data_IF_386065857876
#
_entry.id   IF_386065857876
#
_cell.length_a   1.000
_cell.length_b   1.000
_cell.length_c   1.000
_cell.angle_alpha   90.00
_cell.angle_beta   90.00
_cell.angle_gamma   90.00
#
_symmetry.space_group_name_H-M   'P 1'
#
loop_
_entity.id
_entity.type
_entity.pdbx_description
1 polymer ?
#
# COMPACT_ATOMS: atom_id res chain seq x y z
N UNK A 1 57.48 54.86 34.16
CA UNK A 1 57.17 53.45 33.91
C UNK A 1 55.52 53.63 33.79
N UNK A 2 55.04 54.19 32.85
CA UNK A 2 53.65 54.62 33.07
C UNK A 2 52.52 53.23 32.87
N UNK A 3 52.44 53.08 34.04
CA UNK A 3 50.96 51.73 34.02
C UNK A 3 49.86 52.24 33.77
N UNK A 4 49.36 53.28 33.09
CA UNK A 4 48.12 53.83 31.88
C UNK A 4 48.44 53.30 30.91
N UNK A 5 49.56 53.52 30.14
CA UNK A 5 49.26 53.08 28.59
C UNK A 5 49.17 51.83 28.75
N UNK A 6 50.26 51.16 29.65
CA UNK A 6 49.78 49.47 29.62
C UNK A 6 48.49 48.93 29.23
N UNK A 7 47.76 49.77 30.77
CA UNK A 7 46.33 49.15 30.47
C UNK A 7 45.30 49.35 29.41
N UNK A 8 45.95 50.56 28.84
CA UNK A 8 45.04 50.91 28.08
C UNK A 8 45.60 49.82 26.92
N UNK A 9 46.38 49.32 26.49
CA UNK A 9 46.79 48.78 25.54
C UNK A 9 45.99 47.58 25.52
N UNK A 10 46.43 46.83 26.45
CA UNK A 10 45.22 45.58 27.23
C UNK A 10 44.38 45.78 26.66
N UNK A 11 43.45 46.70 27.29
CA UNK A 11 42.31 46.77 27.31
C UNK A 11 41.52 46.85 25.56
N UNK A 12 42.33 47.74 25.10
CA UNK A 12 42.12 47.66 23.54
C UNK A 12 42.59 46.55 23.03
N UNK A 13 43.16 45.51 23.12
CA UNK A 13 43.62 44.28 22.58
C UNK A 13 41.94 43.57 23.07
N UNK A 14 42.08 43.57 24.57
CA UNK A 14 41.07 42.79 24.66
C UNK A 14 39.61 42.52 24.20
N UNK A 15 39.12 44.37 23.94
CA UNK A 15 38.19 44.66 23.27
C UNK A 15 37.63 44.17 21.71
N UNK A 16 39.23 44.16 20.85
CA UNK A 16 39.09 43.75 19.15
C UNK A 16 39.31 42.52 19.49
N UNK A 17 39.94 41.75 20.70
CA UNK A 17 39.48 40.03 20.30
C UNK A 17 38.28 39.81 20.93
N UNK A 18 37.58 40.17 21.72
CA UNK A 18 36.15 40.34 22.19
C UNK A 18 35.16 40.27 20.97
N UNK A 19 35.12 41.33 20.20
CA UNK A 19 34.37 41.78 19.42
C UNK A 19 34.79 41.01 18.03
N UNK A 20 36.03 40.54 17.28
CA UNK A 20 35.70 39.54 16.81
C UNK A 20 35.80 38.31 16.93
N UNK A 21 35.27 37.70 17.92
CA UNK A 21 34.73 36.61 18.98
C UNK A 21 33.35 36.16 18.31
N UNK A 22 32.55 37.74 18.98
CA UNK A 22 31.17 37.99 18.63
C UNK A 22 30.27 37.36 17.47
N UNK A 23 30.84 37.60 16.56
CA UNK A 23 30.56 37.35 14.99
C UNK A 23 30.66 35.92 14.84
N UNK A 24 31.95 35.34 15.17
CA UNK A 24 32.17 33.77 14.56
C UNK A 24 30.78 32.74 16.15
N UNK A 25 31.11 33.46 16.59
CA UNK A 25 29.57 32.85 17.51
C UNK A 25 28.25 32.82 17.45
N UNK A 26 28.11 33.58 16.89
CA UNK A 26 26.85 34.19 16.33
C UNK A 26 26.55 33.27 15.21
N UNK A 27 27.67 33.27 13.93
CA UNK A 27 27.53 32.40 12.71
C UNK A 27 27.61 31.18 13.45
N UNK A 28 28.96 30.37 14.07
CA UNK A 28 28.33 29.26 14.29
C UNK A 28 26.48 28.65 15.08
N UNK A 29 25.93 29.27 15.88
CA UNK A 29 24.76 29.10 16.34
C UNK A 29 23.61 28.90 15.67
N UNK A 30 23.93 30.38 14.43
CA UNK A 30 22.85 30.31 13.31
C UNK A 30 23.18 29.21 12.40
N UNK A 31 24.40 28.76 11.79
CA UNK A 31 24.90 27.57 11.47
C UNK A 31 24.19 26.27 11.55
N UNK A 32 24.26 26.25 13.02
CA UNK A 32 23.68 24.68 13.74
C UNK A 32 22.30 25.09 14.20
N UNK A 33 21.95 25.87 13.84
CA UNK A 33 20.44 26.10 14.29
C UNK A 33 19.67 25.49 12.51
N UNK A 34 20.43 26.19 11.75
CA UNK A 34 19.91 25.83 10.06
C UNK A 34 19.94 24.15 10.30
N UNK A 35 21.68 23.63 10.69
CA UNK A 35 21.78 21.80 10.13
C UNK A 35 20.54 21.58 11.04
N UNK A 36 20.02 21.79 12.45
CA UNK A 36 19.41 20.73 13.07
C UNK A 36 17.90 20.97 12.48
N UNK A 37 17.52 21.99 11.94
CA UNK A 37 16.37 22.09 10.64
C UNK A 37 16.16 21.19 9.79
N UNK A 38 17.21 21.32 9.03
CA UNK A 38 17.40 20.62 8.00
C UNK A 38 16.80 19.18 7.89
N UNK A 39 18.27 18.70 9.35
CA UNK A 39 18.53 17.20 9.64
C UNK A 39 16.60 16.83 9.79
N UNK A 40 16.20 17.70 10.87
CA UNK A 40 14.39 17.02 11.28
C UNK A 40 13.54 17.15 9.93
N UNK A 41 14.32 17.81 9.09
CA UNK A 41 13.04 18.30 7.94
C UNK A 41 13.48 16.94 6.89
N UNK A 42 14.72 16.24 6.59
CA UNK A 42 15.41 15.15 5.84
C UNK A 42 14.78 13.92 6.83
N UNK A 43 14.82 13.54 8.31
CA UNK A 43 14.28 12.65 8.88
C UNK A 43 12.90 12.90 8.77
N UNK A 44 12.44 14.15 8.78
CA UNK A 44 10.36 13.69 8.52
C UNK A 44 10.52 12.84 7.14
N UNK A 45 11.06 13.78 6.27
CA UNK A 45 10.62 12.99 4.84
C UNK A 45 11.31 11.50 4.95
N UNK A 46 12.26 11.13 5.11
CA UNK A 46 12.46 10.21 5.20
C UNK A 46 11.99 8.42 5.67
N UNK A 47 11.09 9.60 7.09
CA UNK A 47 9.88 8.45 7.74
C UNK A 47 9.10 8.38 7.27
N UNK A 48 8.79 9.34 6.21
CA UNK A 48 7.01 9.54 5.22
C UNK A 48 7.52 8.73 4.00
N UNK A 49 8.58 8.78 3.49
CA UNK A 49 8.64 7.81 1.90
C UNK A 49 9.07 6.28 2.47
N UNK A 50 9.82 6.06 3.75
CA UNK A 50 9.69 4.44 4.31
C UNK A 50 8.16 4.30 4.40
N UNK A 51 7.29 4.81 5.24
CA UNK A 51 5.98 4.73 5.60
C UNK A 51 4.91 3.96 3.97
N UNK A 52 4.94 5.20 3.28
CA UNK A 52 4.52 5.55 1.77
C UNK A 52 5.36 4.03 0.67
N UNK A 53 6.36 3.65 1.39
CA UNK A 53 7.09 2.51 0.67
C UNK A 53 6.19 1.19 0.92
N UNK A 54 6.18 1.05 2.34
CA UNK A 54 5.20 0.20 3.47
C UNK A 54 4.57 -0.31 3.01
N UNK A 55 3.11 0.99 2.59
CA UNK A 55 2.12 1.14 2.50
C UNK A 55 1.70 0.64 0.47
N UNK A 56 2.58 1.12 -0.29
CA UNK A 56 2.72 0.35 -1.50
C UNK A 56 3.10 -0.82 -1.59
N UNK A 57 4.25 -1.19 -1.06
CA UNK A 57 4.33 -3.01 -1.36
C UNK A 57 3.60 -3.77 -0.07
N UNK A 58 2.50 -3.49 0.68
CA UNK A 58 1.11 -4.15 0.93
C UNK A 58 0.16 -3.89 0.31
N UNK A 59 -0.16 -3.12 -0.33
CA UNK A 59 -1.21 -2.91 -1.49
C UNK A 59 -0.94 -3.74 -2.31
N UNK A 60 0.20 -3.91 -3.33
CA UNK A 60 0.94 -4.75 -3.94
C UNK A 60 0.78 -6.18 -3.70
N UNK A 61 1.32 -6.44 -2.57
CA UNK A 61 0.97 -8.02 -2.25
C UNK A 61 -0.22 -8.38 -2.41
N UNK A 62 -1.72 -7.59 -1.47
CA UNK A 62 -2.60 -8.07 -1.79
C UNK A 62 -3.22 -8.03 -2.84
N UNK A 63 -2.86 -6.88 -4.02
CA UNK A 63 -3.18 -7.33 -5.62
C UNK A 63 -3.18 -8.67 -6.21
N UNK A 64 -1.82 -8.96 -5.97
CA UNK A 64 -1.75 -10.20 -6.37
C UNK A 64 -2.49 -11.23 -5.88
N UNK A 65 -3.23 -10.84 -4.75
CA UNK A 65 -4.26 -12.10 -4.50
C UNK A 65 -5.53 -11.82 -5.46
N UNK A 66 -5.58 -10.55 -5.67
CA UNK A 66 -6.88 -10.67 -6.29
C UNK A 66 -6.95 -11.74 -8.26
N UNK A 67 -5.65 -12.48 -8.13
CA UNK A 67 -5.73 -13.82 -9.15
C UNK A 67 -7.19 -14.55 -8.71
N UNK A 68 -6.89 -14.81 -7.45
CA UNK A 68 -7.96 -15.50 -6.51
C UNK A 68 -9.07 -15.43 -6.90
N UNK A 69 -9.62 -13.89 -7.33
CA UNK A 69 -10.99 -14.01 -7.16
C UNK A 69 -11.62 -13.05 -8.28
N UNK A 70 -10.88 -12.90 -9.12
CA UNK A 70 -11.45 -12.92 -10.60
C UNK A 70 -12.17 -13.90 -11.25
N UNK A 71 -13.31 -13.91 -12.41
CA UNK A 71 -14.01 -14.55 -12.73
C UNK A 71 -12.99 -15.01 -14.29
N UNK A 72 -11.89 -14.38 -14.44
CA UNK A 72 -11.84 -14.76 -15.69
C UNK A 72 -10.66 -16.32 -15.94
N UNK A 73 -10.58 -16.48 -17.05
CA UNK A 73 -10.46 -17.84 -17.26
C UNK A 73 -8.69 -18.38 -16.91
N UNK A 74 -8.67 -18.13 -15.55
CA UNK A 74 -7.07 -18.33 -15.12
C UNK A 74 -7.04 -20.00 -14.11
N UNK A 75 -6.17 -20.06 -14.15
CA UNK A 75 -5.96 -21.28 -13.22
C UNK A 75 -5.71 -21.10 -11.81
N UNK A 76 -5.67 -19.82 -11.52
CA UNK A 76 -6.02 -19.67 -9.71
C UNK A 76 -6.88 -18.94 -9.58
N UNK A 77 -8.22 -18.93 -10.23
CA UNK A 77 -9.13 -18.51 -10.08
C UNK A 77 -10.32 -19.53 -9.02
N UNK A 78 -10.74 -19.05 -7.88
CA UNK A 78 -11.93 -19.32 -7.26
C UNK A 78 -13.04 -19.48 -8.12
N UNK A 79 -13.45 -18.65 -8.20
CA UNK A 79 -14.84 -18.34 -9.50
C UNK A 79 -14.58 -18.77 -10.58
N UNK A 80 -15.28 -19.63 -11.41
CA UNK A 80 -15.10 -19.68 -12.82
C UNK A 80 -16.66 -20.33 -13.50
N UNK A 81 -17.26 -19.90 -14.44
CA UNK A 81 -18.45 -20.10 -15.19
C UNK A 81 -18.21 -20.90 -16.18
N UNK A 82 -19.32 -21.22 -16.60
CA UNK A 82 -19.60 -21.83 -17.81
C UNK A 82 -21.21 -21.67 -18.43
N UNK A 83 -20.84 -21.41 -20.01
CA UNK A 83 -22.47 -21.21 -20.53
C UNK A 83 -22.63 -22.77 -20.80
N UNK A 84 -24.08 -22.66 -20.98
CA UNK A 84 -24.78 -24.42 -21.29
C UNK A 84 -24.78 -23.78 -23.12
N UNK A 85 -24.29 -25.47 -23.86
CA UNK A 85 -25.10 -25.24 -25.14
C UNK A 85 -26.08 -24.91 -25.55
N UNK A 86 -25.97 -23.78 -26.05
CA UNK A 86 -27.70 -23.26 -26.77
C UNK A 86 -28.47 -22.04 -25.76
N UNK A 87 -27.26 -21.12 -25.62
CA UNK A 87 -28.00 -19.88 -24.60
C UNK A 87 -28.46 -20.42 -23.30
N UNK A 88 -28.09 -19.31 -22.48
CA UNK A 88 -28.64 -19.31 -21.26
C UNK A 88 -27.61 -18.12 -20.10
N UNK A 89 -28.24 -18.66 -19.46
CA UNK A 89 -27.60 -18.09 -17.85
C UNK A 89 -26.15 -18.85 -17.48
N UNK A 90 -25.43 -17.67 -17.36
CA UNK A 90 -23.92 -18.55 -16.66
C UNK A 90 -24.14 -19.41 -15.56
N UNK A 91 -23.59 -20.39 -15.37
CA UNK A 91 -23.48 -21.46 -14.16
C UNK A 91 -21.93 -21.28 -13.83
N UNK A 92 -22.15 -20.76 -12.38
CA UNK A 92 -20.93 -20.53 -11.76
C UNK A 92 -20.18 -22.19 -10.95
N UNK A 93 -19.35 -21.86 -11.00
CA UNK A 93 -18.20 -23.51 -10.34
C UNK A 93 -17.33 -22.44 -9.29
N UNK A 94 -17.06 -23.28 -8.12
CA UNK A 94 -15.61 -22.94 -7.44
C UNK A 94 -14.59 -24.08 -7.47
N UNK A 95 -13.06 -23.93 -7.76
CA UNK A 95 -12.30 -24.57 -7.15
C UNK A 95 -12.01 -24.79 -6.07
N UNK A 96 -11.84 -26.13 -5.36
CA UNK A 96 -11.46 -26.16 -3.54
C UNK A 96 -10.07 -25.98 -3.21
N UNK A 97 -9.45 -26.40 -4.15
CA UNK A 97 -8.19 -26.35 -4.44
C UNK A 97 -7.59 -25.02 -4.02
N UNK A 98 -8.06 -23.91 -5.12
CA UNK A 98 -7.65 -22.40 -5.17
C UNK A 98 -8.00 -21.78 -4.07
N UNK A 99 -9.39 -22.19 -2.99
CA UNK A 99 -9.40 -21.52 -1.95
C UNK A 99 -8.59 -21.86 -0.54
N UNK A 100 -8.01 -23.04 -0.59
CA UNK A 100 -7.32 -23.52 0.16
C UNK A 100 -5.80 -22.42 -0.10
N UNK A 101 -5.75 -22.45 -0.84
CA UNK A 101 -4.01 -22.08 -1.97
C UNK A 101 -4.52 -20.20 -1.35
N UNK A 102 -5.74 -19.66 -1.82
CA UNK A 102 -6.00 -18.63 -1.35
C UNK A 102 -6.00 -17.71 0.00
N UNK A 103 -6.34 -19.06 1.08
CA UNK A 103 -5.94 -18.76 2.45
C UNK A 103 -4.76 -18.89 3.08
N UNK A 104 -3.79 -19.76 2.56
CA UNK A 104 -2.69 -19.70 2.80
C UNK A 104 -1.79 -18.45 2.11
N UNK A 105 -2.05 -17.91 1.65
CA UNK A 105 -1.70 -16.79 0.51
C UNK A 105 -2.09 -15.78 1.48
N UNK A 106 -3.28 -15.83 1.33
CA UNK A 106 -3.62 -14.27 2.65
C UNK A 106 -3.30 -14.17 3.84
N UNK A 107 -3.29 -15.44 4.60
CA UNK A 107 -2.23 -15.85 5.65
C UNK A 107 -1.21 -15.17 5.77
N UNK A 108 -0.24 -15.19 5.23
CA UNK A 108 0.99 -15.35 4.64
C UNK A 108 1.30 -14.01 4.61
N UNK A 109 0.25 -13.06 3.61
CA UNK A 109 0.84 -11.61 3.49
C UNK A 109 0.00 -10.90 4.91
N UNK A 110 -1.18 -11.16 5.29
CA UNK A 110 -1.74 -10.28 6.11
C UNK A 110 -0.81 -10.56 7.47
N UNK A 111 -0.93 -11.73 7.73
CA UNK A 111 -0.15 -11.73 9.63
C UNK A 111 1.24 -11.96 9.20
N UNK A 112 1.61 -13.30 8.21
CA UNK A 112 3.22 -13.53 8.85
C UNK A 112 4.18 -12.06 8.28
N UNK A 113 3.64 -11.80 7.15
CA UNK A 113 4.37 -10.52 6.44
C UNK A 113 4.37 -8.76 7.34
N UNK A 114 2.85 -8.87 8.05
CA UNK A 114 2.43 -7.79 8.80
C UNK A 114 1.50 -6.84 7.79
N UNK A 115 1.75 -7.07 6.39
CA UNK A 115 0.86 -6.28 5.52
C UNK A 115 -0.53 -5.57 6.17
N UNK A 116 -1.01 -6.41 6.95
CA UNK A 116 -2.21 -5.83 7.36
C UNK A 116 -2.25 -4.54 8.00
N UNK A 117 -1.57 -4.38 8.70
CA UNK A 117 -1.27 -2.55 9.52
C UNK A 117 -1.37 -1.91 8.08
N UNK A 118 -0.82 -2.14 6.98
CA UNK A 118 -1.19 -0.51 6.09
C UNK A 118 -2.16 -0.90 5.58
N UNK A 119 -3.26 -1.95 5.56
CA UNK A 119 -4.24 -1.48 5.09
C UNK A 119 -5.20 -0.99 5.35
N UNK A 120 -6.03 -0.31 4.50
CA UNK A 120 -7.19 0.78 4.58
C UNK A 120 -8.24 0.09 5.49
N UNK A 121 -9.20 1.26 6.53
CA UNK A 121 -10.18 0.43 6.94
C UNK A 121 -11.61 0.09 5.85
N UNK A 122 -11.31 0.27 4.34
CA UNK A 122 -12.22 0.02 3.63
C UNK A 122 -11.64 -1.19 2.55
N UNK A 123 -10.17 -1.41 2.39
CA UNK A 123 -10.21 -2.42 1.84
C UNK A 123 -10.36 -4.10 2.83
N UNK A 124 -9.84 -3.97 4.29
CA UNK A 124 -9.88 -4.90 5.14
C UNK A 124 -11.10 -5.68 5.44
N UNK A 125 -12.13 -5.39 5.57
CA UNK A 125 -13.78 -5.51 4.90
C UNK A 125 -13.58 -6.24 4.12
N UNK A 126 -13.82 -5.83 2.78
CA UNK A 126 -13.53 -6.34 1.75
C UNK A 126 -13.13 -8.04 1.86
N UNK A 127 -11.81 -7.91 2.00
CA UNK A 127 -11.15 -9.39 2.05
C UNK A 127 -11.55 -10.10 2.98
N UNK A 128 -12.19 -9.33 4.45
CA UNK A 128 -12.90 -10.55 4.84
C UNK A 128 -13.50 -10.83 5.00
N UNK A 129 -14.97 -9.73 4.00
CA UNK A 129 -16.15 -10.70 3.42
C UNK A 129 -15.93 -11.70 2.76
N UNK A 130 -14.62 -11.78 1.53
CA UNK A 130 -14.77 -12.55 0.01
C UNK A 130 -13.86 -14.16 0.92
N UNK A 131 -13.68 -13.64 1.48
CA UNK A 131 -12.56 -14.81 2.80
C UNK A 131 -14.11 -15.52 3.34
N UNK A 132 -14.81 -14.94 4.29
CA UNK A 132 -16.03 -15.39 4.59
C UNK A 132 -16.88 -16.15 3.50
N UNK A 133 -16.84 -15.89 2.39
CA UNK A 133 -17.78 -16.46 1.45
C UNK A 133 -16.88 -17.83 0.93
N UNK A 134 -15.99 -18.02 0.51
CA UNK A 134 -15.05 -18.74 0.26
C UNK A 134 -14.73 -19.92 1.59
N UNK A 135 -14.84 -19.78 2.15
CA UNK A 135 -15.09 -20.17 3.81
C UNK A 135 -16.13 -21.16 3.93
N UNK A 136 -17.53 -20.43 3.54
CA UNK A 136 -18.71 -20.99 3.50
C UNK A 136 -18.85 -22.15 2.26
N UNK A 137 -18.50 -21.67 1.11
CA UNK A 137 -18.31 -22.81 -0.11
C UNK A 137 -17.24 -23.71 0.20
N UNK A 138 -16.34 -23.72 1.05
CA UNK A 138 -15.47 -24.75 1.16
C UNK A 138 -16.00 -26.09 2.33
N UNK A 139 -16.42 -25.25 3.27
CA UNK A 139 -17.80 -25.75 4.36
C UNK A 139 -18.77 -26.96 3.07
N UNK A 140 -19.06 -26.15 2.50
CA UNK A 140 -20.39 -27.17 1.55
C UNK A 140 -19.40 -28.44 0.62
N UNK A 141 -18.27 -28.14 0.04
CA UNK A 141 -17.44 -29.11 -0.53
C UNK A 141 -16.81 -29.75 0.38
N UNK A 142 -16.75 -30.09 1.80
CA UNK A 142 -15.98 -30.94 2.76
C UNK A 142 -16.70 -32.29 2.19
N UNK A 143 -17.80 -32.32 1.44
CA UNK A 143 -18.48 -33.91 1.60
C UNK A 143 -18.70 -34.38 -0.19
N UNK A 144 -17.72 -33.68 -0.85
CA UNK A 144 -17.52 -33.71 -2.62
C UNK A 144 -16.39 -33.21 -2.85
N UNK A 145 -15.93 -34.84 -3.28
CA UNK A 145 -14.45 -34.84 -4.20
C UNK A 145 -14.00 -34.25 -5.35
N UNK A 146 -14.97 -33.59 -5.77
CA UNK A 146 -15.18 -32.97 -7.07
C UNK A 146 -14.36 -31.71 -7.48
N UNK A 147 -13.28 -31.94 -8.31
CA UNK A 147 -12.69 -30.27 -8.69
C UNK A 147 -12.96 -28.81 -8.83
N UNK A 148 -14.36 -29.09 -9.46
CA UNK A 148 -15.22 -27.78 -9.56
C UNK A 148 -16.42 -28.17 -8.72
N UNK A 149 -17.26 -27.61 -8.12
CA UNK A 149 -18.51 -27.86 -7.47
C UNK A 149 -19.49 -26.75 -7.80
N UNK A 150 -20.84 -26.39 -8.47
CA UNK A 150 -21.38 -26.13 -8.87
C UNK A 150 -21.82 -24.85 -7.33
N UNK A 151 -22.24 -23.70 -7.79
CA UNK A 151 -22.91 -22.39 -6.59
C UNK A 151 -23.55 -22.97 -7.20
N UNK A 152 -25.02 -22.95 -6.28
CA UNK A 152 -26.26 -22.80 -6.49
C UNK A 152 -26.99 -21.62 -6.38
N UNK A 153 -25.98 -20.79 -5.21
CA UNK A 153 -26.48 -19.60 -5.33
C UNK A 153 -26.25 -18.52 -6.32
N UNK A 154 -26.78 -18.30 -7.16
CA UNK A 154 -26.48 -17.40 -7.98
C UNK A 154 -25.91 -15.69 -7.24
N UNK A 155 -26.86 -15.51 -6.62
CA UNK A 155 -26.45 -14.34 -5.72
C UNK A 155 -24.96 -14.18 -5.10
N UNK A 156 -24.56 -14.99 -4.69
CA UNK A 156 -23.03 -15.55 -4.01
C UNK A 156 -22.36 -15.04 -5.19
N UNK A 157 -22.25 -16.06 -6.21
CA UNK A 157 -21.33 -15.71 -7.09
C UNK A 157 -20.93 -14.19 -7.61
N UNK A 158 -22.30 -13.39 -7.96
CA UNK A 158 -22.39 -12.66 -8.34
C UNK A 158 -21.53 -11.04 -6.94
N UNK A 159 -21.99 -11.77 -5.77
CA UNK A 159 -21.65 -10.80 -4.52
C UNK A 159 -19.76 -10.75 -4.77
N UNK A 160 -19.54 -12.01 -5.06
CA UNK A 160 -17.91 -12.39 -5.09
C UNK A 160 -17.19 -11.39 -6.37
N UNK A 161 -17.84 -11.37 -7.39
CA UNK A 161 -17.89 -10.34 -8.71
C UNK A 161 -17.65 -9.34 -7.92
N UNK A 162 -18.50 -8.85 -7.55
CA UNK A 162 -18.65 -7.02 -6.79
C UNK A 162 -17.87 -6.52 -6.17
N UNK A 163 -17.36 -8.02 -4.84
CA UNK A 163 -16.28 -8.02 -3.96
C UNK A 163 -14.43 -7.63 -4.53
N UNK A 164 -14.71 -8.48 -5.97
CA UNK A 164 -13.44 -8.45 -6.38
C UNK A 164 -13.40 -6.81 -7.09
N UNK A 165 -14.04 -6.45 -7.44
CA UNK A 165 -13.91 -5.04 -8.22
C UNK A 165 -13.87 -3.83 -7.60
N UNK A 166 -14.45 -3.74 -6.24
CA UNK A 166 -15.04 -3.10 -5.06
C UNK A 166 -13.32 -3.15 -4.74
N UNK A 167 -12.75 -4.34 -4.43
CA UNK A 167 -11.10 -4.59 -3.89
C UNK A 167 -10.45 -3.93 -5.24
N UNK A 168 -10.87 -3.85 -6.42
CA UNK A 168 -9.87 -3.24 -7.24
C UNK A 168 -9.46 -1.66 -7.43
N UNK A 169 -11.26 -1.55 -7.49
CA UNK A 169 -10.92 0.20 -6.85
C UNK A 169 -10.03 0.39 -5.95
N UNK A 170 -10.92 0.51 -4.80
CA UNK A 170 -10.28 0.44 -3.63
C UNK A 170 -8.83 0.45 -3.10
N UNK A 171 -8.01 -0.87 -3.65
CA UNK A 171 -6.73 -0.93 -3.48
C UNK A 171 -6.04 0.53 -4.26
N UNK A 172 -6.53 0.77 -5.57
CA UNK A 172 -5.92 1.72 -6.47
C UNK A 172 -6.28 3.32 -6.14
N UNK A 173 -7.70 3.59 -5.31
CA UNK A 173 -7.16 4.96 -4.51
C UNK A 173 -6.63 4.82 -3.53
N UNK A 174 -6.20 3.66 -2.41
CA UNK A 174 -5.59 4.02 -0.83
C UNK A 174 -3.90 4.14 -1.39
N UNK A 175 -3.41 3.57 -2.84
CA UNK A 175 -1.81 4.26 -3.46
C UNK A 175 -2.59 5.35 -3.95
N UNK A 176 -3.40 6.36 -4.05
CA UNK A 176 -3.23 7.16 -4.80
C UNK A 176 -3.16 7.29 -6.41
N UNK A 177 -3.15 5.97 -7.01
CA UNK A 177 -3.67 5.94 -8.36
C UNK A 177 -5.26 6.47 -8.88
N UNK A 178 -5.34 7.43 -9.14
CA UNK A 178 -6.18 7.81 -9.78
C UNK A 178 -6.59 7.06 -11.19
N UNK A 179 -8.04 6.63 -11.50
CA UNK A 179 -8.14 5.82 -12.76
C UNK A 179 -7.64 6.81 -14.02
N UNK A 180 -7.23 8.02 -13.95
CA UNK A 180 -6.88 8.15 -14.94
C UNK A 180 -5.55 9.01 -15.15
N UNK A 181 -4.80 8.15 -14.13
CA UNK A 181 -3.03 8.24 -14.05
C UNK A 181 -2.78 6.78 -14.81
N UNK A 182 -3.79 5.58 -14.66
CA UNK A 182 -4.05 4.49 -15.41
C UNK A 182 -4.62 3.94 -16.86
N UNK A 183 -5.29 5.11 -17.14
CA UNK A 183 -5.54 5.18 -18.74
C UNK A 183 -4.45 5.71 -19.45
N UNK A 184 -3.53 4.68 -20.02
CA UNK A 184 -2.74 4.59 -21.44
C UNK A 184 -4.00 5.12 -22.03
N UNK A 185 -3.40 7.03 -22.59
CA UNK A 185 -4.43 7.46 -23.52
C UNK A 185 -4.89 6.52 -24.76
N UNK A 186 -5.02 5.53 -25.29
CA UNK A 186 -5.54 5.51 -26.52
C UNK A 186 -5.92 6.06 -27.56
N UNK A 187 -6.02 7.65 -27.08
CA UNK A 187 -7.39 8.84 -27.95
C UNK A 187 -5.55 8.87 -28.58
N UNK A 188 -4.61 8.96 -29.30
CA UNK A 188 -3.46 9.30 -29.59
C UNK A 188 -3.52 8.48 -30.95
N UNK A 189 -4.45 7.80 -31.76
CA UNK A 189 -4.83 6.65 -32.85
C UNK A 189 -5.54 7.21 -33.97
N UNK A 190 -6.53 8.57 -33.72
CA UNK A 190 -7.59 8.35 -34.60
C UNK A 190 -6.94 10.14 -35.23
N UNK A 191 -6.28 10.33 -35.79
CA UNK A 191 -5.41 11.28 -36.69
C UNK A 191 -4.90 11.28 -37.41
N UNK A 192 -4.93 10.47 -38.69
CA UNK A 192 -4.26 10.70 -39.89
C UNK A 192 -4.95 10.14 -40.94
#
# INVERSE_FOLDING_TARGET
MDYTLISKEVATALFSTIGSLIPIVIAACLTYRFAIKKLRKESIENIERAKYEAILKAHQSIYKLLRFTTDTENDDCILVWEQPKGGGEKVYYFRQANIRQFFKELTEEIYNKGNGIYLSKKVMPLIFEYRSIVYGLLLIAKSKPEEKIEIKNQKLAKRMIEIHQSLSIQIREDINLKQRDLCFDNKKGNNL
#
